data_IF_528715084366
#
_entry.id   IF_528715084366
#
_cell.length_a   1.000
_cell.length_b   1.000
_cell.length_c   1.000
_cell.angle_alpha   90.00
_cell.angle_beta   90.00
_cell.angle_gamma   90.00
#
_symmetry.space_group_name_H-M   'P 1'
#
loop_
_entity.id
_entity.type
_entity.pdbx_description
1 polymer ?
#
# COMPACT_ATOMS: atom_id res chain seq x y z
N UNK A 1 -8.76 -9.76 5.40
CA UNK A 1 -7.93 -10.47 4.44
C UNK A 1 -6.62 -10.85 4.99
N UNK A 2 -5.95 -11.75 4.51
CA UNK A 2 -4.67 -12.45 4.61
C UNK A 2 -3.79 -12.31 3.17
N UNK A 3 -3.36 -11.60 3.77
CA UNK A 3 -2.04 -11.23 2.34
C UNK A 3 -1.63 -12.17 1.23
N UNK A 4 -1.76 -13.23 1.41
CA UNK A 4 -1.88 -14.77 0.79
C UNK A 4 -3.28 -14.67 -0.01
N UNK A 5 -4.06 -14.07 0.11
CA UNK A 5 -5.91 -14.50 -0.24
C UNK A 5 -5.48 -12.71 -1.35
N UNK A 6 -4.91 -11.71 -0.93
CA UNK A 6 -5.04 -10.60 -1.71
C UNK A 6 -4.12 -11.03 -2.69
N UNK A 7 -2.81 -11.92 -2.86
CA UNK A 7 -2.15 -12.10 -3.88
C UNK A 7 -2.56 -13.19 -5.21
N UNK A 8 -3.29 -13.82 -4.06
CA UNK A 8 -4.47 -15.00 -5.09
C UNK A 8 -5.28 -14.07 -6.19
N UNK A 9 -5.89 -13.01 -5.07
CA UNK A 9 -6.88 -12.40 -6.04
C UNK A 9 -6.40 -11.70 -6.96
N UNK A 10 -5.44 -10.97 -6.54
CA UNK A 10 -4.57 -10.42 -7.85
C UNK A 10 -4.12 -10.99 -9.14
N UNK A 11 -3.78 -12.13 -8.85
CA UNK A 11 -3.15 -12.99 -9.89
C UNK A 11 -4.49 -13.64 -10.47
N UNK A 12 -5.49 -13.97 -10.11
CA UNK A 12 -6.93 -14.21 -10.47
C UNK A 12 -7.51 -13.17 -11.52
N UNK A 13 -7.55 -11.78 -11.24
CA UNK A 13 -7.51 -10.61 -11.54
C UNK A 13 -6.64 -10.16 -12.97
N UNK A 14 -5.50 -11.42 -13.44
CA UNK A 14 -5.25 -10.88 -14.31
C UNK A 14 -3.61 -9.86 -14.29
N UNK A 15 -3.22 -9.41 -12.75
CA UNK A 15 -2.13 -8.52 -12.44
C UNK A 15 -0.78 -9.83 -12.58
N UNK A 16 0.04 -9.00 -13.13
CA UNK A 16 1.31 -9.53 -13.05
C UNK A 16 2.78 -9.09 -12.14
N UNK A 17 3.38 -10.01 -11.80
CA UNK A 17 4.31 -9.11 -10.97
C UNK A 17 5.69 -8.93 -12.00
N UNK A 18 5.70 -7.49 -11.63
CA UNK A 18 6.84 -6.98 -12.69
C UNK A 18 8.31 -6.45 -11.81
N UNK A 19 8.27 -6.05 -9.91
CA UNK A 19 9.41 -5.84 -8.92
C UNK A 19 8.90 -6.65 -7.94
N UNK A 20 9.71 -6.97 -6.76
CA UNK A 20 10.40 -7.31 -5.72
C UNK A 20 11.29 -6.33 -5.20
N UNK A 21 11.04 -6.11 -4.50
CA UNK A 21 11.89 -5.51 -3.10
C UNK A 21 11.81 -6.13 -1.35
N UNK A 22 12.61 -7.08 -1.08
CA UNK A 22 12.56 -7.68 0.19
C UNK A 22 11.56 -8.27 -0.13
N UNK A 23 10.04 -8.22 0.54
CA UNK A 23 9.00 -8.84 0.94
C UNK A 23 8.18 -8.10 -0.23
N UNK A 24 7.97 -6.97 -0.51
CA UNK A 24 7.20 -6.01 -1.45
C UNK A 24 7.01 -6.22 -2.62
N UNK A 25 6.10 -6.53 -3.35
CA UNK A 25 5.41 -7.06 -4.53
C UNK A 25 4.47 -5.93 -5.27
N UNK A 26 4.99 -5.55 -6.72
CA UNK A 26 4.43 -5.05 -7.37
C UNK A 26 3.98 -5.41 -8.52
N UNK A 27 2.64 -5.01 -8.58
CA UNK A 27 1.61 -6.00 -10.04
C UNK A 27 1.41 -4.61 -11.09
N UNK A 28 1.20 -5.02 -12.87
CA UNK A 28 1.03 -4.27 -13.58
C UNK A 28 -0.15 -5.16 -14.15
N UNK A 29 -1.11 -4.42 -14.27
CA UNK A 29 -2.51 -5.09 -15.18
C UNK A 29 -1.91 -4.86 -17.09
N UNK A 30 -2.25 -6.04 -17.86
CA UNK A 30 -1.98 -5.84 -19.12
C UNK A 30 -2.96 -4.08 -19.78
N UNK A 31 -3.93 -4.41 -19.54
CA UNK A 31 -5.40 -3.49 -20.08
C UNK A 31 -5.99 -2.15 -19.10
N UNK A 32 -5.19 -2.13 -17.73
CA UNK A 32 -5.48 -1.27 -16.68
C UNK A 32 -4.28 -0.35 -16.40
N UNK A 33 -4.06 0.61 -16.61
CA UNK A 33 -3.31 1.42 -15.91
C UNK A 33 -2.79 1.92 -14.71
N UNK A 34 -2.03 2.06 -13.60
CA UNK A 34 -1.46 1.71 -12.71
C UNK A 34 -0.62 0.69 -12.15
N UNK A 35 0.19 0.56 -10.90
CA UNK A 35 0.75 -0.14 -10.27
C UNK A 35 -0.01 -0.54 -9.49
N UNK A 36 -0.20 -1.79 -8.32
CA UNK A 36 -0.24 -2.57 -6.97
C UNK A 36 0.81 -2.99 -6.44
N UNK A 37 0.57 -2.44 -5.57
CA UNK A 37 2.18 -2.64 -4.63
C UNK A 37 1.62 -3.93 -2.83
N UNK A 38 1.88 -4.56 -2.74
CA UNK A 38 1.80 -5.65 -1.75
C UNK A 38 3.39 -5.60 -0.80
N UNK A 39 2.97 -5.44 0.38
CA UNK A 39 3.70 -4.92 1.55
C UNK A 39 4.33 -6.73 1.92
N UNK A 40 5.83 -6.85 1.99
CA UNK A 40 6.21 -7.18 3.45
C UNK A 40 7.80 -6.84 4.03
N UNK A 41 8.52 -7.23 4.98
CA UNK A 41 9.78 -6.96 5.30
C UNK A 41 10.85 -6.07 4.87
N UNK A 42 11.49 -5.58 5.79
CA UNK A 42 12.13 -4.05 5.05
C UNK A 42 13.15 -4.19 5.10
N UNK A 43 13.31 -3.22 4.41
CA UNK A 43 15.13 -2.30 3.79
C UNK A 43 14.78 -1.11 4.00
N UNK A 44 15.83 -0.44 4.32
CA UNK A 44 15.85 1.06 4.68
C UNK A 44 16.74 2.39 3.64
N UNK A 45 16.22 3.75 3.76
CA UNK A 45 16.75 4.69 3.13
C UNK A 45 16.06 4.81 1.93
N UNK A 46 15.98 6.78 1.74
CA UNK A 46 16.32 7.79 2.24
C UNK A 46 15.39 9.45 2.09
N UNK A 47 15.92 10.46 2.74
CA UNK A 47 14.75 11.57 2.43
C UNK A 47 15.26 12.41 1.10
N UNK A 48 13.63 12.18 0.49
CA UNK A 48 13.52 13.16 -0.66
C UNK A 48 12.62 14.00 -0.39
N UNK A 49 11.73 15.05 -0.63
CA UNK A 49 10.49 15.84 -0.40
C UNK A 49 9.34 15.33 -0.10
N UNK A 50 9.41 15.55 1.21
CA UNK A 50 8.24 14.75 1.90
C UNK A 50 7.11 14.87 1.61
N UNK A 51 5.83 13.69 0.83
CA UNK A 51 4.69 13.84 0.76
C UNK A 51 3.99 12.94 2.18
N UNK A 52 2.78 13.13 2.69
CA UNK A 52 2.32 13.21 3.25
C UNK A 52 0.87 12.63 3.32
N UNK A 53 0.72 11.28 3.41
CA UNK A 53 -0.61 10.02 2.53
C UNK A 53 -1.40 10.18 4.02
N UNK A 54 -2.47 9.72 3.93
CA UNK A 54 -3.35 9.55 4.55
C UNK A 54 -3.96 8.05 5.22
N UNK A 55 -3.67 7.41 5.89
CA UNK A 55 -3.56 5.58 5.87
C UNK A 55 -4.99 5.67 7.00
N UNK A 56 -5.85 4.41 6.49
CA UNK A 56 -6.63 3.98 6.95
C UNK A 56 -6.25 2.90 7.85
N UNK A 57 -6.16 2.53 9.26
CA UNK A 57 -5.81 1.13 9.58
C UNK A 57 -7.41 0.56 10.35
N UNK A 58 -7.76 -1.14 9.97
CA UNK A 58 -8.31 -1.32 10.19
C UNK A 58 -8.20 -2.40 10.91
N UNK A 59 -8.59 -2.68 12.26
CA UNK A 59 -8.77 -4.03 13.20
C UNK A 59 -9.35 -5.18 12.26
N UNK A 60 -9.25 -6.67 12.29
CA UNK A 60 -9.50 -7.85 12.18
C UNK A 60 -9.10 -8.38 13.29
N UNK A 61 -10.08 -9.67 13.32
CA UNK A 61 -10.03 -11.19 14.23
C UNK A 61 -8.16 -11.35 13.82
N UNK A 62 -7.52 -10.83 14.72
CA UNK A 62 -6.04 -11.46 14.81
C UNK A 62 -5.08 -10.74 14.18
N UNK A 63 -5.54 -9.50 13.68
CA UNK A 63 -4.54 -8.53 12.56
C UNK A 63 -5.05 -7.46 12.35
N UNK A 64 -4.36 -6.34 11.57
CA UNK A 64 -5.18 -5.14 11.01
C UNK A 64 -4.18 -5.11 9.53
N UNK A 65 -5.20 -4.51 8.93
CA UNK A 65 -5.05 -3.98 7.49
C UNK A 65 -5.08 -2.48 7.23
N UNK A 66 -3.90 -2.11 6.63
CA UNK A 66 -4.05 -0.70 5.93
C UNK A 66 -3.80 -0.39 4.56
N UNK A 67 -4.85 0.54 3.97
CA UNK A 67 -4.35 1.11 3.01
C UNK A 67 -4.97 2.66 2.98
N UNK A 68 -4.15 3.50 1.23
CA UNK A 68 -3.89 4.68 1.51
C UNK A 68 -4.90 5.29 0.34
N UNK A 69 -6.17 5.70 0.73
CA UNK A 69 -7.00 6.23 0.35
C UNK A 69 -6.36 6.96 -1.29
N UNK A 70 -5.77 8.26 -1.16
CA UNK A 70 -5.22 8.85 -2.52
C UNK A 70 -4.62 7.50 -3.33
N UNK A 71 -3.82 6.76 -2.73
CA UNK A 71 -2.42 5.97 -3.25
C UNK A 71 -2.88 4.66 -3.66
N UNK A 72 -4.26 4.43 -4.49
CA UNK A 72 -4.74 3.04 -5.17
C UNK A 72 -3.63 1.97 -4.99
N UNK A 73 -3.70 1.35 -5.02
CA UNK A 73 -3.18 0.14 -4.78
C UNK A 73 -1.80 -0.15 -3.66
N UNK A 74 -1.86 0.67 -3.05
CA UNK A 74 -1.05 0.69 -1.51
C UNK A 74 -2.12 0.23 -0.70
N UNK A 75 -1.49 -1.67 0.36
CA UNK A 75 -2.29 -2.25 1.00
C UNK A 75 -1.28 -2.76 1.98
N UNK A 76 -1.21 -2.56 3.45
CA UNK A 76 -0.25 -3.62 4.11
C UNK A 76 -1.68 -4.58 5.04
N UNK A 77 -1.14 -5.44 5.64
CA UNK A 77 -1.28 -6.27 6.54
C UNK A 77 -0.27 -6.48 7.86
N UNK A 78 -0.80 -6.81 9.16
CA UNK A 78 0.31 -7.34 10.22
C UNK A 78 -0.58 -7.63 11.10
N UNK A 79 0.49 -8.38 11.88
CA UNK A 79 0.10 -8.68 13.20
C UNK A 79 -0.23 -7.66 14.52
N UNK A 80 0.25 -6.59 14.48
CA UNK A 80 0.30 -5.52 15.66
C UNK A 80 0.32 -3.98 14.39
N UNK A 81 -0.21 -3.23 15.38
CA UNK A 81 -0.48 -1.65 14.94
C UNK A 81 0.40 -1.17 14.42
N UNK A 82 2.41 -1.40 14.96
CA UNK A 82 3.01 -0.83 14.53
C UNK A 82 3.97 -1.72 13.19
N UNK A 83 3.70 -2.75 13.18
CA UNK A 83 3.85 -3.87 12.07
C UNK A 83 3.71 -3.20 10.79
N UNK A 84 2.08 -2.93 11.36
CA UNK A 84 1.23 -2.50 9.69
C UNK A 84 1.71 -1.45 8.79
N UNK A 85 1.67 -0.41 10.17
CA UNK A 85 2.21 1.11 9.63
C UNK A 85 3.56 1.01 9.55
N UNK A 86 4.68 0.28 9.62
CA UNK A 86 5.81 0.04 9.35
C UNK A 86 5.11 -0.66 7.67
N UNK A 87 4.79 -1.57 7.77
CA UNK A 87 4.68 -2.14 6.45
C UNK A 87 3.84 -1.61 5.01
N UNK A 88 3.11 -0.19 5.87
CA UNK A 88 2.11 0.36 4.95
C UNK A 88 3.08 1.36 4.25
N UNK A 89 3.98 2.25 5.02
CA UNK A 89 5.42 3.29 4.89
C UNK A 89 5.95 2.63 3.76
N UNK A 90 6.87 0.90 4.11
CA UNK A 90 7.36 0.71 3.17
C UNK A 90 6.67 0.65 1.58
N UNK A 91 5.50 -0.09 1.59
CA UNK A 91 5.03 0.07 0.51
C UNK A 91 4.51 1.52 -0.12
N UNK A 92 4.42 2.54 0.07
CA UNK A 92 3.87 3.75 -0.63
C UNK A 92 5.25 4.11 -0.90
N UNK A 93 6.32 4.26 -0.52
CA UNK A 93 7.78 4.54 -0.81
C UNK A 93 7.90 3.57 -2.21
N UNK A 94 7.84 1.94 -2.14
CA UNK A 94 8.15 1.14 -3.47
C UNK A 94 7.13 1.48 -4.25
N UNK A 95 5.71 1.97 -3.58
CA UNK A 95 4.79 2.15 -5.08
C UNK A 95 5.61 3.23 -5.69
N UNK A 96 5.68 4.69 -5.05
CA UNK A 96 6.10 5.86 -5.68
C UNK A 96 7.23 5.58 -6.58
N UNK A 97 7.84 5.06 -6.59
CA UNK A 97 9.21 4.36 -7.33
C UNK A 97 9.23 3.79 -8.19
N UNK A 98 8.08 3.10 -8.06
CA UNK A 98 7.55 2.32 -9.55
C UNK A 98 6.62 2.98 -10.40
N UNK A 99 6.32 3.51 -9.90
CA UNK A 99 5.10 4.81 -10.61
C UNK A 99 6.27 6.23 -11.26
N UNK A 100 6.99 6.52 -10.78
CA UNK A 100 8.15 6.95 -11.24
C UNK A 100 9.00 6.41 -12.34
N UNK A 101 8.84 5.23 -12.23
CA UNK A 101 10.00 4.21 -13.19
C UNK A 101 9.05 4.31 -13.97
N UNK A 102 7.94 4.41 -14.07
CA UNK A 102 6.41 3.72 -15.47
C UNK A 102 6.43 5.71 -15.75
N UNK A 103 6.98 6.75 -15.62
CA UNK A 103 6.43 7.66 -16.19
C UNK A 103 5.24 8.27 -15.66
N UNK A 104 4.64 7.72 -15.06
CA UNK A 104 3.64 8.05 -14.43
C UNK A 104 2.93 8.75 -13.52
N UNK A 105 2.01 9.84 -13.25
CA UNK A 105 2.42 10.74 -12.06
C UNK A 105 1.76 10.13 -10.76
N UNK A 106 2.77 11.00 -9.84
CA UNK A 106 2.11 10.67 -8.28
C UNK A 106 0.93 11.24 -7.94
N UNK A 107 -0.16 10.19 -7.66
CA UNK A 107 -1.26 10.95 -7.24
C UNK A 107 -1.20 11.94 -5.91
N UNK A 108 -1.96 12.93 -5.88
CA UNK A 108 -1.79 14.38 -4.58
C UNK A 108 -2.71 13.84 -3.24
N UNK A 109 -1.92 14.07 -2.48
CA UNK A 109 -2.73 13.85 -1.03
C UNK A 109 -3.86 14.88 -0.74
N UNK A 110 -5.24 14.40 -1.35
CA UNK A 110 -6.06 15.03 -1.49
C UNK A 110 -6.91 14.75 -0.02
N UNK A 111 -6.90 13.64 0.62
CA UNK A 111 -7.89 13.13 1.76
C UNK A 111 -7.32 13.96 3.43
N UNK A 112 -8.67 14.56 3.25
CA UNK A 112 -8.66 14.96 4.90
C UNK A 112 -9.19 13.59 5.71
N UNK A 113 -8.71 13.68 6.91
CA UNK A 113 -8.93 12.71 8.17
C UNK A 113 -9.97 13.75 9.16
N UNK A 114 -10.91 13.50 9.89
CA UNK A 114 -11.50 13.68 10.65
C UNK A 114 -12.04 12.55 11.40
N UNK A 115 -12.27 12.99 13.10
CA UNK A 115 -12.69 11.92 14.17
C UNK A 115 -13.92 12.74 14.38
N UNK A 116 -15.12 12.13 14.44
CA UNK A 116 -16.09 12.73 15.04
C UNK A 116 -17.21 12.28 15.88
N UNK A 117 -17.04 13.08 17.42
CA UNK A 117 -17.61 11.96 18.70
C UNK A 117 -19.37 12.12 18.28
N UNK A 118 -19.77 11.33 18.79
CA UNK A 118 -21.00 10.63 18.60
C UNK A 118 -21.40 10.26 19.79
N UNK A 119 -22.78 10.77 20.66
CA UNK A 119 -23.09 10.01 21.68
C UNK A 119 -23.79 8.32 21.20
N UNK A 120 -23.16 7.35 22.50
CA UNK A 120 -23.45 6.10 21.84
C UNK A 120 -25.03 5.61 22.80
#
# INVERSE_FOLDING_TARGET
MKVAELLTLLHRHGWVLVATRGSHRQFKHPERPGRVTVAGKPSTESRGNTMRYAVVIEQAEGNFSAYVPDLPGCVAAASSLEEVEQAIREAIEFHVEGLVEDGLPIPAARSVVEYIEVAA
#
